data_IF_145532340047
#
_entry.id   IF_145532340047
#
_cell.length_a   1.000
_cell.length_b   1.000
_cell.length_c   1.000
_cell.angle_alpha   90.00
_cell.angle_beta   90.00
_cell.angle_gamma   90.00
#
_symmetry.space_group_name_H-M   'P 1'
#
loop_
_entity.id
_entity.type
_entity.pdbx_description
1 polymer ?
#
# COMPACT_ATOMS: atom_id res chain seq x y z
N UNK A 1 69.52 39.17 38.73
CA UNK A 1 68.77 39.60 37.49
C UNK A 1 69.24 38.49 36.32
N UNK A 2 69.76 37.19 35.96
CA UNK A 2 69.85 35.98 34.99
C UNK A 2 68.71 34.80 35.28
N UNK A 3 68.11 34.74 36.78
CA UNK A 3 67.09 33.85 36.48
C UNK A 3 66.01 34.19 36.47
N UNK A 4 65.61 35.28 36.61
CA UNK A 4 64.17 36.14 36.13
C UNK A 4 64.15 36.35 34.54
N UNK A 5 65.15 36.44 33.90
CA UNK A 5 65.29 36.46 32.37
C UNK A 5 64.90 34.95 31.56
N UNK A 6 66.06 34.20 32.14
CA UNK A 6 64.82 32.87 31.65
C UNK A 6 63.65 32.44 32.24
N UNK A 7 63.49 32.44 33.38
CA UNK A 7 61.71 32.11 33.86
C UNK A 7 61.20 33.10 33.10
N UNK A 8 60.92 34.58 32.53
CA UNK A 8 60.19 35.33 31.58
C UNK A 8 60.14 34.19 29.98
N UNK A 9 60.94 34.20 29.95
CA UNK A 9 61.69 33.42 28.21
C UNK A 9 60.57 31.79 28.25
N UNK A 10 60.69 31.70 29.23
CA UNK A 10 60.20 29.91 29.38
C UNK A 10 58.88 30.14 29.06
N UNK A 11 58.25 31.41 29.88
CA UNK A 11 56.20 31.65 29.88
C UNK A 11 56.24 32.15 28.74
N UNK A 12 57.06 33.19 27.99
CA UNK A 12 56.67 33.27 26.54
C UNK A 12 56.72 32.38 25.83
N UNK A 13 57.85 31.16 26.15
CA UNK A 13 57.96 29.97 24.89
C UNK A 13 56.36 29.19 25.26
N UNK A 14 55.79 29.19 26.19
CA UNK A 14 55.08 28.29 26.16
C UNK A 14 53.47 28.96 25.92
N UNK A 15 53.51 30.06 26.44
CA UNK A 15 52.43 30.97 25.48
C UNK A 15 52.37 30.82 23.95
N UNK A 16 53.72 30.79 23.51
CA UNK A 16 53.60 31.06 21.94
C UNK A 16 53.05 29.78 21.41
N UNK A 17 53.41 28.34 22.23
CA UNK A 17 53.10 27.23 21.30
C UNK A 17 51.58 27.55 22.15
N UNK A 18 50.98 27.34 23.18
CA UNK A 18 49.97 27.89 23.28
C UNK A 18 48.78 28.06 22.11
N UNK A 19 49.16 29.35 21.61
CA UNK A 19 48.72 30.19 20.64
C UNK A 19 48.74 29.49 19.27
N UNK A 20 50.11 28.45 18.87
CA UNK A 20 49.73 28.07 17.77
C UNK A 20 49.45 26.60 17.48
N UNK A 21 48.98 25.76 18.98
CA UNK A 21 48.09 24.83 19.08
C UNK A 21 46.88 25.12 18.87
N UNK A 22 46.51 26.27 19.87
CA UNK A 22 44.78 27.02 19.72
C UNK A 22 44.54 27.10 18.23
N UNK A 23 45.16 27.74 17.60
CA UNK A 23 45.04 28.31 16.26
C UNK A 23 45.08 26.79 15.09
N UNK A 24 46.45 25.65 15.26
CA UNK A 24 46.05 24.88 14.44
C UNK A 24 44.84 24.00 14.87
N UNK A 25 44.33 23.69 15.75
CA UNK A 25 42.86 23.14 16.46
C UNK A 25 41.85 23.79 15.74
N UNK A 26 41.73 25.15 16.00
CA UNK A 26 40.51 26.01 15.14
C UNK A 26 40.82 25.86 13.74
N UNK A 27 42.18 26.14 13.06
CA UNK A 27 42.08 25.84 11.58
C UNK A 27 41.93 24.18 10.77
N UNK A 28 41.86 23.00 12.25
CA UNK A 28 41.49 21.26 11.63
C UNK A 28 40.04 21.38 12.01
N UNK A 29 39.31 22.41 13.11
CA UNK A 29 37.89 22.18 12.67
C UNK A 29 37.42 22.71 11.89
N UNK A 30 37.40 24.03 11.26
CA UNK A 30 37.07 24.36 9.96
C UNK A 30 37.21 24.03 9.05
N UNK A 31 38.43 23.44 8.87
CA UNK A 31 38.93 22.45 7.36
C UNK A 31 37.78 21.17 7.51
N UNK A 32 37.71 20.22 9.05
CA UNK A 32 36.75 19.59 9.30
C UNK A 32 35.36 19.70 8.43
N UNK A 33 35.06 20.86 8.60
CA UNK A 33 33.62 21.17 8.77
C UNK A 33 33.08 21.40 7.28
N UNK A 34 34.21 22.00 6.57
CA UNK A 34 33.94 22.29 5.67
C UNK A 34 34.30 21.29 4.39
N UNK A 35 35.07 20.21 4.72
CA UNK A 35 35.03 19.25 4.55
C UNK A 35 33.66 17.83 4.15
N UNK A 36 33.52 18.18 5.45
CA UNK A 36 31.68 17.43 6.04
C UNK A 36 30.41 18.00 5.20
N UNK A 37 30.66 19.92 5.18
CA UNK A 37 29.21 19.93 4.28
C UNK A 37 29.46 19.95 2.94
N UNK A 38 30.84 20.07 2.42
CA UNK A 38 30.69 20.07 0.90
C UNK A 38 30.94 17.90 0.71
N UNK A 39 30.97 17.05 1.74
CA UNK A 39 30.53 15.85 1.15
C UNK A 39 29.08 15.54 1.09
N UNK A 40 28.24 16.24 1.73
CA UNK A 40 26.89 16.50 2.02
C UNK A 40 26.39 17.12 0.97
N UNK A 41 26.72 18.20 0.74
CA UNK A 41 26.24 18.78 -0.30
C UNK A 41 26.01 18.77 -1.58
N UNK A 42 27.17 17.92 -1.92
CA UNK A 42 28.32 17.50 -3.23
C UNK A 42 27.75 16.41 -3.74
N UNK A 43 27.17 15.28 -2.85
CA UNK A 43 26.89 14.16 -3.83
C UNK A 43 25.65 14.16 -4.76
N UNK A 44 25.95 14.84 -5.59
CA UNK A 44 25.27 15.02 -6.99
C UNK A 44 24.82 13.08 -7.73
N UNK A 45 23.48 12.96 -6.63
CA UNK A 45 23.28 11.56 -7.17
C UNK A 45 22.28 11.33 -8.84
N UNK A 46 23.84 10.30 -9.20
CA UNK A 46 23.41 10.58 -10.61
C UNK A 46 22.33 9.95 -10.79
N UNK A 47 21.70 10.04 -12.11
CA UNK A 47 20.33 9.81 -12.61
C UNK A 47 20.33 8.80 -12.72
N UNK A 48 19.03 8.21 -12.15
CA UNK A 48 18.87 7.16 -11.87
C UNK A 48 19.50 6.05 -10.65
N UNK A 49 20.09 7.26 -10.20
CA UNK A 49 20.74 6.11 -8.49
C UNK A 49 19.98 5.19 -7.28
N UNK A 50 18.51 6.06 -7.13
CA UNK A 50 17.48 5.16 -6.58
C UNK A 50 16.21 4.97 -7.88
N UNK A 51 16.58 4.92 -8.76
CA UNK A 51 15.49 4.48 -10.12
C UNK A 51 14.90 5.92 -10.64
N UNK A 52 14.26 5.75 -11.83
CA UNK A 52 13.69 6.85 -12.61
C UNK A 52 12.40 6.49 -12.73
N UNK A 53 11.13 7.51 -12.14
CA UNK A 53 9.97 7.05 -12.51
C UNK A 53 9.91 7.94 -13.35
N UNK A 54 9.14 7.47 -14.32
CA UNK A 54 7.69 8.50 -15.44
C UNK A 54 7.00 7.89 -15.34
N UNK A 55 5.83 8.73 -16.25
CA UNK A 55 4.40 8.19 -16.46
C UNK A 55 4.38 7.20 -17.83
N UNK A 56 3.65 6.23 -17.30
CA UNK A 56 4.04 5.12 -18.38
C UNK A 56 3.07 5.26 -20.11
N UNK A 57 4.38 4.83 -21.28
CA UNK A 57 3.50 5.05 -22.57
C UNK A 57 2.30 4.47 -22.85
N UNK A 58 1.72 5.40 -23.82
CA UNK A 58 0.26 4.13 -24.20
C UNK A 58 0.67 2.77 -24.36
N UNK A 59 1.53 2.25 -25.11
CA UNK A 59 2.14 1.38 -25.65
C UNK A 59 2.23 0.22 -24.15
N UNK A 60 2.88 0.73 -23.29
CA UNK A 60 3.26 0.42 -22.22
C UNK A 60 1.74 -0.12 -21.12
N UNK A 61 0.93 0.87 -21.36
CA UNK A 61 -0.25 0.63 -20.84
C UNK A 61 -1.06 -0.81 -21.41
N UNK A 62 -0.92 -0.40 -22.59
CA UNK A 62 -1.55 -1.21 -23.14
C UNK A 62 -1.30 -2.74 -23.03
N UNK A 63 0.09 -2.98 -23.19
CA UNK A 63 0.95 -4.56 -22.81
C UNK A 63 0.47 -5.04 -21.48
N UNK A 64 0.29 -4.07 -20.72
CA UNK A 64 -0.04 -4.61 -18.88
C UNK A 64 -1.46 -4.38 -18.71
N UNK A 65 -2.25 -3.52 -19.25
CA UNK A 65 -3.60 -2.93 -18.82
C UNK A 65 -4.33 -3.79 -19.67
N UNK A 66 -5.69 -4.23 -19.11
CA UNK A 66 -7.05 -4.65 -19.81
C UNK A 66 -8.02 -3.41 -19.95
N UNK A 67 -8.34 -3.02 -20.79
CA UNK A 67 -9.27 -2.14 -21.61
C UNK A 67 -10.90 -3.01 -21.47
N UNK A 68 -11.87 -2.75 -20.60
CA UNK A 68 -13.22 -3.12 -20.23
C UNK A 68 -14.34 -2.20 -20.29
N UNK A 69 -15.40 -1.96 -21.61
CA UNK A 69 -16.35 -1.36 -21.40
C UNK A 69 -17.04 -1.22 -20.09
N UNK A 70 -17.16 -0.04 -19.76
CA UNK A 70 -17.51 0.03 -18.14
C UNK A 70 -18.87 -0.22 -18.15
N UNK A 71 -19.88 -0.69 -17.95
CA UNK A 71 -21.40 -0.94 -18.42
C UNK A 71 -21.79 -1.14 -17.14
N UNK A 72 -22.00 -0.81 -16.28
CA UNK A 72 -22.50 -1.73 -14.82
C UNK A 72 -24.20 -2.22 -14.88
N UNK A 73 -25.05 -0.83 -15.47
CA UNK A 73 -26.53 -1.43 -15.57
C UNK A 73 -26.62 -2.81 -16.51
N UNK A 74 -25.61 -2.50 -18.09
CA UNK A 74 -25.40 -3.61 -18.72
C UNK A 74 -25.39 -5.29 -17.21
N UNK A 75 -23.82 -4.99 -16.91
CA UNK A 75 -23.10 -5.99 -16.22
C UNK A 75 -24.90 -6.36 -15.11
N UNK A 76 -24.82 -5.37 -14.32
CA UNK A 76 -26.36 -5.99 -13.32
C UNK A 76 -27.27 -6.59 -13.34
N UNK A 77 -27.89 -6.23 -15.01
CA UNK A 77 -28.93 -7.12 -16.13
C UNK A 77 -28.44 -8.62 -16.21
N UNK A 78 -27.11 -8.67 -16.39
CA UNK A 78 -26.77 -10.14 -16.79
C UNK A 78 -26.72 -11.02 -15.72
N UNK A 79 -26.10 -10.19 -14.46
CA UNK A 79 -25.77 -11.35 -13.19
C UNK A 79 -24.37 -11.50 -13.28
N UNK A 80 -23.19 -10.45 -13.83
CA UNK A 80 -21.97 -10.65 -13.43
C UNK A 80 -21.52 -11.63 -14.94
N UNK A 81 -22.65 -12.80 -15.84
CA UNK A 81 -22.28 -13.66 -16.65
C UNK A 81 -21.24 -13.29 -17.76
N UNK A 82 -21.01 -12.04 -18.27
CA UNK A 82 -19.99 -11.63 -18.88
C UNK A 82 -18.62 -12.36 -18.16
N UNK A 83 -18.04 -12.57 -18.81
CA UNK A 83 -16.46 -13.53 -18.20
C UNK A 83 -15.33 -11.89 -18.58
N UNK A 84 -15.83 -11.23 -17.70
CA UNK A 84 -14.56 -10.09 -17.25
C UNK A 84 -13.65 -10.36 -16.66
N UNK A 85 -12.42 -9.91 -17.25
CA UNK A 85 -11.29 -10.28 -16.45
C UNK A 85 -11.12 -10.19 -15.17
N UNK A 86 -10.61 -10.80 -14.27
CA UNK A 86 -10.42 -10.23 -12.78
C UNK A 86 -9.31 -9.38 -12.72
N UNK A 87 -9.00 -8.48 -11.34
CA UNK A 87 -8.19 -7.28 -11.07
C UNK A 87 -8.92 -6.00 -10.73
N UNK A 88 -7.78 -4.87 -10.49
CA UNK A 88 -8.38 -3.88 -10.05
C UNK A 88 -8.66 -2.80 -10.60
N UNK A 89 -9.31 -1.76 -11.24
CA UNK A 89 -9.72 -0.70 -11.90
C UNK A 89 -8.68 0.42 -11.47
N UNK A 90 -8.01 0.51 -11.97
CA UNK A 90 -6.54 1.60 -11.54
C UNK A 90 -6.96 2.82 -12.78
N UNK A 91 -7.74 3.32 -12.98
CA UNK A 91 -8.41 4.21 -14.11
C UNK A 91 -9.50 4.25 -14.90
N UNK A 92 -10.44 5.63 -15.83
CA UNK A 92 -10.95 4.74 -16.39
C UNK A 92 -10.58 6.18 -17.69
N UNK A 93 -10.49 5.53 -18.85
CA UNK A 93 -10.62 6.18 -20.53
C UNK A 93 -11.52 5.87 -21.58
N UNK A 94 -11.88 6.92 -21.85
CA UNK A 94 -12.50 6.99 -23.24
C UNK A 94 -11.75 6.47 -24.18
N UNK A 95 -12.67 5.44 -25.27
CA UNK A 95 -12.39 4.76 -26.52
C UNK A 95 -13.53 4.88 -27.53
N UNK A 96 -13.11 5.22 -28.57
CA UNK A 96 -14.26 5.44 -29.43
C UNK A 96 -15.50 6.07 -28.63
N UNK A 97 -15.59 7.02 -27.78
CA UNK A 97 -16.66 7.78 -27.30
C UNK A 97 -17.23 6.95 -25.98
N UNK A 98 -16.69 5.51 -25.92
CA UNK A 98 -17.78 4.62 -24.59
C UNK A 98 -16.17 4.78 -23.53
N UNK A 99 -16.79 4.90 -22.26
CA UNK A 99 -15.96 4.93 -21.17
C UNK A 99 -15.62 2.98 -20.84
N UNK A 100 -14.71 3.22 -20.74
CA UNK A 100 -13.74 1.62 -20.53
C UNK A 100 -12.88 2.10 -19.04
N UNK A 101 -12.68 0.95 -18.28
CA UNK A 101 -12.32 1.00 -17.26
C UNK A 101 -10.81 0.39 -17.55
N UNK A 102 -9.62 0.72 -16.91
CA UNK A 102 -8.59 0.34 -16.98
C UNK A 102 -7.85 -0.49 -16.24
N UNK A 103 -7.98 -2.12 -15.92
CA UNK A 103 -8.03 -2.81 -15.50
C UNK A 103 -6.50 -3.76 -15.78
N UNK A 104 -6.36 -3.46 -14.02
CA UNK A 104 -4.76 -4.18 -13.77
C UNK A 104 -5.52 -5.61 -13.11
N UNK A 105 -4.68 -6.95 -14.14
CA UNK A 105 -5.05 -8.04 -13.54
C UNK A 105 -4.18 -8.78 -12.92
N UNK A 106 -3.17 -7.96 -12.47
CA UNK A 106 -2.45 -8.41 -11.68
C UNK A 106 -2.44 -8.57 -10.39
N UNK A 107 -1.82 -9.71 -9.33
CA UNK A 107 -1.85 -9.94 -8.09
C UNK A 107 -1.08 -8.91 -7.61
N UNK A 108 -1.31 -7.72 -7.46
CA UNK A 108 -1.04 -5.75 -6.67
C UNK A 108 -1.35 -5.73 -5.26
N UNK A 109 -0.81 -5.37 -4.36
CA UNK A 109 -1.06 -4.41 -4.03
C UNK A 109 -1.17 -3.08 -4.20
N UNK A 110 -2.40 -2.28 -4.14
CA UNK A 110 -2.40 -0.85 -4.61
C UNK A 110 -3.01 0.37 -3.17
N UNK A 111 -2.56 1.45 -3.10
CA UNK A 111 -2.64 2.53 -2.42
C UNK A 111 -3.14 3.61 -3.03
N UNK A 112 -4.05 4.07 -1.96
CA UNK A 112 -4.72 5.55 -2.93
C UNK A 112 -4.39 6.28 -1.89
N UNK A 113 -3.91 7.53 -2.59
CA UNK A 113 -3.01 8.69 -1.37
C UNK A 113 -4.16 10.25 -2.50
N UNK A 114 -4.80 10.42 -1.32
CA UNK A 114 -5.73 11.97 -1.44
C UNK A 114 -6.22 12.45 -0.13
N UNK A 115 -6.32 13.96 -0.18
CA UNK A 115 -6.84 14.52 0.67
C UNK A 115 -8.38 14.52 1.27
N UNK A 116 -9.06 14.69 1.98
CA UNK A 116 -10.88 14.36 2.64
C UNK A 116 -11.30 15.15 1.43
N UNK A 117 -12.37 14.64 0.76
CA UNK A 117 -13.40 15.25 -0.18
C UNK A 117 -12.73 15.26 -1.69
N UNK A 118 -11.91 14.73 -1.56
CA UNK A 118 -11.20 14.27 -3.68
C UNK A 118 -11.86 13.06 -4.18
N UNK A 119 -13.21 12.66 -3.59
CA UNK A 119 -13.43 11.97 -4.20
C UNK A 119 -13.27 10.05 -4.36
N UNK A 120 -12.41 9.96 -3.71
CA UNK A 120 -11.54 8.50 -3.17
C UNK A 120 -12.78 7.56 -3.42
N UNK A 121 -13.44 7.38 -2.99
CA UNK A 121 -14.60 6.46 -2.54
C UNK A 121 -15.45 6.50 -3.77
N UNK A 122 -15.80 7.68 -4.03
CA UNK A 122 -16.63 7.62 -5.50
C UNK A 122 -16.32 7.39 -6.61
N UNK A 123 -14.68 7.83 -6.71
CA UNK A 123 -13.70 7.47 -8.53
C UNK A 123 -13.20 6.52 -8.50
N UNK A 124 -13.16 5.60 -6.83
CA UNK A 124 -12.19 4.92 -6.99
C UNK A 124 -12.70 3.30 -6.59
N UNK A 125 -13.30 3.62 -5.43
CA UNK A 125 -13.85 2.06 -4.49
C UNK A 125 -14.91 1.71 -5.05
N UNK A 126 -16.33 2.59 -5.74
CA UNK A 126 -17.12 2.44 -5.97
C UNK A 126 -17.38 1.73 -7.29
N UNK A 127 -16.24 1.96 -8.23
CA UNK A 127 -15.71 1.50 -9.43
C UNK A 127 -15.62 0.14 -9.44
N UNK A 128 -14.54 0.11 -8.26
CA UNK A 128 -13.75 -1.63 -7.53
C UNK A 128 -14.78 -2.36 -7.76
N UNK A 129 -15.71 -2.31 -6.49
CA UNK A 129 -16.75 -2.46 -5.86
C UNK A 129 -17.65 -3.29 -6.94
N UNK A 130 -18.12 -2.56 -8.02
CA UNK A 130 -19.08 -2.69 -9.28
C UNK A 130 -18.03 -3.73 -10.05
N UNK A 131 -16.93 -3.09 -10.30
CA UNK A 131 -16.19 -4.17 -10.90
C UNK A 131 -16.09 -5.60 -10.63
N UNK A 132 -16.07 -5.82 -8.93
CA UNK A 132 -15.87 -7.01 -8.71
C UNK A 132 -16.51 -7.63 -8.34
N UNK A 133 -17.77 -7.07 -8.56
CA UNK A 133 -19.27 -8.06 -8.62
C UNK A 133 -18.99 -8.66 -9.84
N UNK A 134 -18.81 -7.72 -11.21
CA UNK A 134 -19.31 -7.78 -12.54
C UNK A 134 -18.30 -9.10 -12.30
N UNK A 135 -17.00 -8.79 -12.27
CA UNK A 135 -16.07 -10.06 -12.86
C UNK A 135 -16.11 -11.74 -11.80
N UNK A 136 -17.08 -11.38 -10.80
CA UNK A 136 -17.24 -12.72 -9.90
C UNK A 136 -15.95 -12.92 -8.95
N UNK A 137 -15.24 -11.64 -9.07
CA UNK A 137 -14.06 -11.67 -7.45
C UNK A 137 -14.79 -11.68 -6.11
N UNK A 138 -14.67 -12.53 -5.10
CA UNK A 138 -14.93 -12.14 -3.75
C UNK A 138 -14.15 -11.65 -3.38
N UNK A 139 -14.41 -10.76 -2.24
CA UNK A 139 -13.84 -9.71 -1.70
C UNK A 139 -14.15 -9.45 -0.28
N UNK A 140 -12.99 -8.58 0.65
CA UNK A 140 -13.85 -8.03 1.88
C UNK A 140 -13.64 -6.61 1.90
N UNK A 141 -14.28 -5.70 2.70
CA UNK A 141 -14.08 -4.42 2.62
C UNK A 141 -14.43 -3.85 4.03
N UNK A 142 -13.34 -3.20 4.86
CA UNK A 142 -13.70 -2.71 5.78
C UNK A 142 -14.16 -1.04 5.57
N UNK A 143 -15.60 -1.04 6.76
CA UNK A 143 -16.38 -0.06 6.25
C UNK A 143 -16.48 1.15 7.89
N UNK A 144 -15.57 1.84 7.97
CA UNK A 144 -16.01 2.50 8.98
C UNK A 144 -17.00 3.58 9.52
N UNK A 145 -17.90 3.98 8.52
CA UNK A 145 -18.76 4.65 8.20
C UNK A 145 -20.38 4.10 8.16
N UNK A 146 -20.17 2.88 7.47
CA UNK A 146 -21.41 1.59 7.30
C UNK A 146 -22.18 2.46 5.43
N UNK A 147 -21.04 3.03 4.89
CA UNK A 147 -21.97 3.34 3.52
C UNK A 147 -21.45 2.53 2.67
N UNK A 148 -20.39 1.93 2.70
CA UNK A 148 -20.60 0.63 2.04
C UNK A 148 -21.11 -0.30 1.93
N UNK A 149 -21.75 -0.84 2.99
CA UNK A 149 -23.19 -1.70 3.46
C UNK A 149 -23.81 -1.49 3.18
N UNK A 150 -24.39 -0.11 3.08
CA UNK A 150 -25.97 0.62 3.23
C UNK A 150 -26.25 0.84 1.31
N UNK A 151 -24.86 1.42 0.54
CA UNK A 151 -25.17 1.70 -0.80
C UNK A 151 -24.68 0.33 -1.79
N UNK A 152 -24.28 -0.19 -0.92
CA UNK A 152 -23.32 -1.56 -2.20
C UNK A 152 -23.94 -2.56 -1.57
N UNK A 153 -24.70 -3.23 -0.68
CA UNK A 153 -24.95 -4.34 -0.13
C UNK A 153 -26.02 -5.04 -0.78
N UNK A 154 -26.93 -4.35 -1.23
CA UNK A 154 -28.06 -4.54 -2.55
C UNK A 154 -27.68 -4.72 -3.40
N UNK A 155 -26.73 -4.11 -4.25
CA UNK A 155 -26.06 -3.99 -5.10
C UNK A 155 -25.21 -5.46 -5.67
N UNK A 156 -24.09 -6.06 -4.63
CA UNK A 156 -23.58 -7.00 -4.40
C UNK A 156 -24.81 -8.27 -4.12
N UNK A 157 -25.72 -8.34 -3.69
CA UNK A 157 -26.96 -9.02 -3.85
C UNK A 157 -27.32 -9.26 -5.49
N UNK A 158 -27.76 -7.87 -5.43
CA UNK A 158 -28.37 -8.53 -7.35
C UNK A 158 -27.23 -9.15 -8.20
N UNK A 159 -25.66 -9.67 -7.58
CA UNK A 159 -24.87 -9.96 -8.84
C UNK A 159 -25.30 -11.73 -8.28
N UNK A 160 -26.20 -11.90 -7.04
CA UNK A 160 -25.73 -13.53 -6.92
C UNK A 160 -24.77 -13.43 -5.67
N UNK A 161 -24.10 -12.19 -4.41
CA UNK A 161 -23.23 -12.35 -3.64
C UNK A 161 -24.31 -13.02 -2.39
N UNK A 162 -23.33 -13.69 -1.93
CA UNK A 162 -23.52 -13.83 -0.34
C UNK A 162 -22.61 -13.01 0.44
N UNK A 163 -23.94 -11.73 1.06
CA UNK A 163 -23.07 -10.41 1.65
C UNK A 163 -23.06 -10.38 3.13
N UNK A 164 -22.32 -10.76 4.00
CA UNK A 164 -22.21 -10.89 5.24
C UNK A 164 -21.66 -9.48 5.69
N UNK A 165 -22.27 -8.75 7.02
CA UNK A 165 -21.93 -7.97 7.79
C UNK A 165 -21.44 -7.92 8.72
N UNK A 166 -20.37 -7.95 9.22
CA UNK A 166 -20.09 -7.86 10.45
C UNK A 166 -20.07 -6.40 11.15
N UNK A 167 -21.14 -5.92 12.17
CA UNK A 167 -20.51 -4.96 12.69
C UNK A 167 -20.85 -4.84 13.86
N UNK A 168 -19.06 -4.30 14.35
CA UNK A 168 -18.78 -4.34 15.70
C UNK A 168 -19.50 -3.04 16.91
N UNK A 169 -19.88 -1.90 16.29
CA UNK A 169 -20.98 -1.20 17.00
C UNK A 169 -22.05 -1.99 17.41
N UNK A 170 -22.33 -2.82 16.72
CA UNK A 170 -23.97 -3.22 16.70
C UNK A 170 -24.09 -5.14 16.64
N UNK A 171 -23.33 -5.50 17.77
CA UNK A 171 -23.05 -6.84 17.57
C UNK A 171 -24.54 -7.93 17.80
N UNK A 172 -24.93 -7.19 18.38
CA UNK A 172 -26.46 -7.76 18.24
C UNK A 172 -27.72 -7.94 16.97
N UNK A 173 -26.83 -7.08 16.17
CA UNK A 173 -27.49 -7.14 14.54
C UNK A 173 -26.60 -7.66 13.68
N UNK A 174 -25.42 -8.17 13.88
CA UNK A 174 -24.15 -8.17 12.94
C UNK A 174 -24.52 -9.74 12.69
N UNK A 175 -24.26 -10.33 11.43
CA UNK A 175 -23.87 -11.12 10.91
C UNK A 175 -22.72 -12.25 12.04
N UNK A 176 -22.79 -13.08 12.06
CA UNK A 176 -21.80 -13.93 13.11
C UNK A 176 -21.03 -14.49 12.16
N UNK A 177 -19.72 -14.16 12.55
CA UNK A 177 -18.74 -15.20 12.12
C UNK A 177 -17.34 -16.28 12.78
N UNK A 178 -17.68 -17.38 12.44
CA UNK A 178 -16.79 -18.46 13.18
C UNK A 178 -16.00 -19.08 12.67
N UNK A 179 -14.78 -18.26 13.24
CA UNK A 179 -13.56 -18.69 12.10
C UNK A 179 -13.39 -20.48 12.35
N UNK A 180 -13.54 -21.10 13.26
CA UNK A 180 -13.36 -22.75 13.09
C UNK A 180 -14.62 -23.13 13.17
N UNK A 181 -15.22 -22.64 12.20
CA UNK A 181 -16.70 -23.23 11.94
C UNK A 181 -16.76 -24.45 10.43
N UNK A 182 -15.22 -24.21 9.99
CA UNK A 182 -14.58 -25.53 8.97
C UNK A 182 -14.00 -26.23 9.36
N UNK A 183 -13.31 -26.17 9.99
CA UNK A 183 -12.28 -26.83 11.35
C UNK A 183 -13.10 -27.65 11.80
N UNK A 184 -14.51 -27.44 12.68
CA UNK A 184 -15.38 -27.84 13.20
C UNK A 184 -16.49 -28.97 12.60
N UNK A 185 -16.88 -28.22 11.23
CA UNK A 185 -17.93 -29.22 10.38
C UNK A 185 -16.56 -30.48 9.85
N UNK A 186 -15.14 -30.14 9.62
CA UNK A 186 -14.55 -31.06 8.80
C UNK A 186 -13.93 -32.08 10.29
N UNK A 187 -14.32 -31.73 11.24
CA UNK A 187 -13.74 -32.86 12.48
C UNK A 187 -14.99 -33.89 12.89
N UNK A 188 -15.79 -33.10 12.79
CA UNK A 188 -17.37 -33.11 12.95
C UNK A 188 -17.72 -34.69 12.16
N UNK A 189 -17.35 -34.72 10.73
CA UNK A 189 -16.88 -35.45 10.00
C UNK A 189 -16.35 -36.25 9.88
N UNK A 190 -15.22 -35.80 10.19
CA UNK A 190 -14.19 -37.12 10.78
C UNK A 190 -14.94 -37.93 11.68
N UNK A 191 -15.26 -37.53 12.59
CA UNK A 191 -15.54 -38.18 13.64
C UNK A 191 -16.68 -39.19 13.28
N UNK A 192 -17.28 -39.23 12.45
CA UNK A 192 -18.82 -39.82 12.10
C UNK A 192 -18.45 -41.18 11.05
N UNK A 193 -17.45 -40.50 10.33
CA UNK A 193 -16.75 -41.15 8.80
C UNK A 193 -15.71 -42.14 9.69
N UNK A 194 -14.78 -41.61 10.12
CA UNK A 194 -13.36 -42.05 10.30
C UNK A 194 -12.45 -42.04 9.10
N UNK A 195 -12.90 -40.97 8.04
CA UNK A 195 -12.36 -41.02 7.25
C UNK A 195 -10.83 -40.01 7.09
N UNK A 196 -9.67 -40.30 6.84
CA UNK A 196 -8.53 -39.35 6.99
C UNK A 196 -8.72 -38.32 6.14
N UNK A 197 -8.94 -38.48 4.91
CA UNK A 197 -9.58 -37.31 4.11
C UNK A 197 -10.18 -36.30 4.49
N UNK A 198 -11.11 -36.43 5.74
CA UNK A 198 -11.89 -35.01 6.48
C UNK A 198 -11.71 -34.52 7.47
N UNK A 199 -10.01 -35.39 8.20
CA UNK A 199 -8.89 -34.68 9.16
C UNK A 199 -8.16 -34.04 8.41
N UNK A 200 -7.61 -34.31 7.00
CA UNK A 200 -7.09 -33.64 6.01
C UNK A 200 -7.16 -32.70 5.96
N UNK A 201 -8.76 -32.42 5.60
CA UNK A 201 -9.39 -30.92 5.19
C UNK A 201 -9.57 -29.80 6.42
N UNK A 202 -9.96 -30.51 7.77
CA UNK A 202 -9.90 -30.31 9.09
C UNK A 202 -8.38 -29.09 9.64
N UNK A 203 -7.17 -30.23 9.39
CA UNK A 203 -6.03 -29.40 9.49
C UNK A 203 -5.58 -28.34 8.58
N UNK A 204 -6.53 -28.65 7.21
CA UNK A 204 -5.75 -27.24 6.04
C UNK A 204 -6.64 -26.14 6.20
N UNK A 205 -8.02 -26.09 7.33
CA UNK A 205 -8.60 -24.84 7.04
C UNK A 205 -7.89 -24.22 9.22
N UNK A 206 -7.44 -25.25 9.62
CA UNK A 206 -7.01 -24.51 11.07
C UNK A 206 -5.48 -23.70 11.01
N UNK A 207 -4.35 -24.39 9.88
CA UNK A 207 -3.37 -23.61 9.16
C UNK A 207 -3.86 -22.33 8.71
#
# INVERSE_FOLDING_TARGET
MKGVDILNSSITTLLIIGVIMFALIGTLTVVSNIYSLNTIKNKRVGHGQHGNARFATEKEIRSIYKLVPYEPKKWRASQGSDKLPQGTVVGMRRRNGQLCAVVDPGDVHTMMIGAAGVGKTACFLYPNLEYACASGMSFLSTDTKGDLARNYGDVCKQYGYNVAVIDLRNPVQSDTFNMLSMVNKYMDAYQKSKELSDKAKAEKYEA
#
